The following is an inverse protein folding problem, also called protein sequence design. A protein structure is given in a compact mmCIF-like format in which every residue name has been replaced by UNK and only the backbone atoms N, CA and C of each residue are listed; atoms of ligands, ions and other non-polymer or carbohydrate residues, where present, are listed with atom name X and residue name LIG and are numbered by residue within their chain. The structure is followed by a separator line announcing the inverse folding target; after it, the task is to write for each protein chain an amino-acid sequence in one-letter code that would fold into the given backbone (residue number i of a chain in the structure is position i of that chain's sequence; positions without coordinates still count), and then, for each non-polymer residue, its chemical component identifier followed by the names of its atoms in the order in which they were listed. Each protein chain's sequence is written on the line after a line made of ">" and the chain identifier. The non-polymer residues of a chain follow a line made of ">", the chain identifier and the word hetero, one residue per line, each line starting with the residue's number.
data_IF_126432937254
#
_entry.id   IF_126432937254
#
_cell.length_a   1.000
_cell.length_b   1.000
_cell.length_c   1.000
_cell.angle_alpha   90.00
_cell.angle_beta   90.00
_cell.angle_gamma   90.00
#
_symmetry.space_group_name_H-M   'P 1'
#
loop_
_entity.id
_entity.type
_entity.pdbx_description
1 polymer ?
#
# COMPACT_ATOMS: atom_id res chain seq x y z
N UNK A 1 -34.92 -14.92 26.09
CA UNK A 1 -33.54 -15.20 26.47
C UNK A 1 -32.53 -13.97 25.70
N UNK A 2 -32.26 -12.95 26.22
CA UNK A 2 -31.43 -11.74 25.80
C UNK A 2 -30.37 -12.28 25.07
N UNK A 3 -30.04 -12.48 23.61
CA UNK A 3 -28.96 -13.53 23.10
C UNK A 3 -27.75 -11.80 23.15
N UNK A 4 -26.74 -11.80 23.22
CA UNK A 4 -25.70 -10.60 23.95
C UNK A 4 -25.24 -11.07 22.78
N UNK A 5 -25.61 -9.74 21.67
CA UNK A 5 -24.94 -9.61 20.64
C UNK A 5 -23.67 -8.50 20.76
N UNK A 6 -22.83 -9.03 21.31
CA UNK A 6 -21.79 -8.03 21.48
C UNK A 6 -21.02 -8.44 20.33
N UNK A 7 -21.73 -7.23 19.27
CA UNK A 7 -21.01 -6.74 18.02
C UNK A 7 -19.48 -7.43 18.20
N UNK A 8 -18.84 -7.66 17.33
CA UNK A 8 -17.23 -8.06 17.38
C UNK A 8 -16.54 -6.79 16.65
N UNK A 9 -16.70 -5.46 17.63
CA UNK A 9 -16.62 -3.91 16.59
C UNK A 9 -15.09 -3.85 17.25
N UNK A 10 -14.45 -4.51 18.24
CA UNK A 10 -12.94 -3.96 19.14
C UNK A 10 -12.39 -5.07 18.89
N UNK A 11 -11.80 -5.95 17.76
CA UNK A 11 -10.79 -7.33 17.88
C UNK A 11 -9.97 -6.97 16.78
N UNK A 12 -9.63 -6.22 15.53
CA UNK A 12 -8.84 -5.47 14.81
C UNK A 12 -7.75 -4.43 16.08
N UNK A 13 -8.50 -3.78 16.87
CA UNK A 13 -7.62 -2.91 17.86
C UNK A 13 -6.73 -4.05 18.71
N UNK A 14 -7.31 -4.85 18.90
CA UNK A 14 -6.96 -5.83 19.92
C UNK A 14 -5.61 -7.00 19.33
N UNK A 15 -5.66 -6.91 18.41
CA UNK A 15 -4.70 -8.34 17.52
C UNK A 15 -3.54 -7.05 17.36
N UNK A 16 -4.13 -5.46 17.12
CA UNK A 16 -2.70 -4.58 17.00
C UNK A 16 -2.62 -3.64 18.39
N UNK A 17 -2.57 -4.49 19.27
CA UNK A 17 -1.89 -3.57 20.80
C UNK A 17 -0.53 -3.34 20.49
N UNK A 18 -0.08 -2.36 20.50
CA UNK A 18 1.19 -2.32 20.89
C UNK A 18 1.61 -3.64 21.61
N UNK A 19 2.82 -4.20 21.23
CA UNK A 19 3.39 -5.41 21.97
C UNK A 19 3.62 -4.36 23.36
N UNK A 20 3.21 -4.96 24.47
CA UNK A 20 3.34 -4.60 25.93
C UNK A 20 4.27 -4.89 25.81
N UNK A 21 5.62 -4.75 25.45
CA UNK A 21 7.17 -5.11 26.44
C UNK A 21 6.91 -4.49 27.79
N UNK A 22 6.91 -4.83 28.40
CA UNK A 22 6.59 -4.87 30.10
C UNK A 22 7.03 -3.37 30.15
N UNK A 23 6.67 -2.49 30.87
CA UNK A 23 7.06 -0.80 31.37
C UNK A 23 8.28 -1.21 32.01
N UNK A 24 9.42 -0.93 31.32
CA UNK A 24 10.57 -0.26 32.08
C UNK A 24 10.67 1.23 31.15
N UNK A 25 10.82 2.10 32.07
CA UNK A 25 10.50 3.52 31.44
C UNK A 25 12.40 3.45 30.67
N UNK A 26 11.80 3.23 29.18
CA UNK A 26 12.88 4.02 28.10
C UNK A 26 12.26 4.15 26.97
N UNK A 27 12.97 5.65 26.48
CA UNK A 27 12.44 6.13 25.40
C UNK A 27 11.67 5.52 24.22
N UNK A 28 10.87 6.01 23.90
CA UNK A 28 10.28 5.97 22.11
C UNK A 28 11.28 5.39 21.23
N UNK A 29 10.90 4.45 20.71
CA UNK A 29 12.50 4.10 19.83
C UNK A 29 12.85 5.05 19.19
N UNK A 30 14.02 5.44 18.93
CA UNK A 30 14.53 6.34 18.24
C UNK A 30 14.61 6.44 17.24
N UNK A 31 14.55 4.82 16.46
CA UNK A 31 14.20 4.70 15.14
C UNK A 31 13.51 5.60 14.18
N UNK A 32 12.27 5.55 14.72
CA UNK A 32 10.58 6.40 14.48
C UNK A 32 11.09 8.00 14.57
N UNK A 33 11.65 9.27 15.15
CA UNK A 33 12.19 10.16 15.50
C UNK A 33 13.20 10.17 14.56
N UNK A 34 14.14 9.41 13.63
CA UNK A 34 15.18 9.29 13.19
C UNK A 34 14.56 8.76 11.38
N UNK A 35 13.28 8.96 11.66
CA UNK A 35 12.46 8.06 10.44
C UNK A 35 12.49 9.01 8.93
N UNK A 36 12.25 10.36 9.53
CA UNK A 36 11.85 11.40 8.39
C UNK A 36 13.74 12.24 8.31
N UNK A 37 14.35 12.10 8.97
CA UNK A 37 15.63 13.04 9.09
C UNK A 37 16.27 12.58 8.16
N UNK A 38 16.64 11.15 7.25
CA UNK A 38 17.24 10.81 6.16
C UNK A 38 16.79 10.74 5.34
N UNK A 39 15.31 10.77 4.96
CA UNK A 39 14.47 10.70 3.46
C UNK A 39 14.93 12.36 3.15
N UNK A 40 14.68 13.43 4.01
CA UNK A 40 14.59 14.87 3.13
C UNK A 40 15.83 15.29 2.98
N UNK A 41 16.68 14.43 4.03
CA UNK A 41 18.26 14.97 3.46
C UNK A 41 19.08 14.37 1.99
N UNK A 42 18.49 12.88 2.05
CA UNK A 42 18.89 12.18 0.77
C UNK A 42 18.19 12.67 -0.69
N UNK A 43 16.89 13.28 -0.63
CA UNK A 43 16.53 14.10 -1.30
C UNK A 43 16.70 15.17 -1.99
N UNK A 44 17.34 15.51 -3.74
CA UNK A 44 16.92 17.05 -4.01
C UNK A 44 16.03 17.90 -3.60
N UNK A 45 16.56 19.07 -3.58
CA UNK A 45 15.68 20.32 -2.93
C UNK A 45 14.36 20.19 -3.50
N UNK A 46 14.22 19.73 -4.63
CA UNK A 46 12.93 20.08 -5.72
C UNK A 46 12.19 18.52 -5.43
N UNK A 47 12.49 17.88 -4.79
CA UNK A 47 11.57 16.29 -4.31
C UNK A 47 11.68 16.36 -2.89
N UNK A 48 11.41 16.88 -1.89
CA UNK A 48 11.60 16.80 -0.30
C UNK A 48 10.14 16.33 0.03
N UNK A 49 9.25 16.77 -0.97
CA UNK A 49 7.51 16.53 -0.94
C UNK A 49 8.18 15.18 -0.91
N UNK A 50 8.69 14.07 -1.25
CA UNK A 50 8.24 12.88 -1.10
C UNK A 50 8.88 12.58 0.05
N UNK A 51 9.40 13.20 1.19
CA UNK A 51 9.34 12.85 2.37
C UNK A 51 8.09 12.38 3.21
N UNK A 52 7.33 12.90 3.10
CA UNK A 52 5.49 12.88 3.46
C UNK A 52 4.46 12.11 2.71
N UNK A 53 4.99 13.33 1.44
CA UNK A 53 3.63 12.76 0.44
C UNK A 53 4.19 12.45 -1.01
N UNK A 54 3.75 10.62 -1.26
CA UNK A 54 4.23 10.17 -1.83
C UNK A 54 3.54 9.16 -2.08
N UNK A 55 2.66 8.57 -2.91
CA UNK A 55 1.71 7.62 -3.45
C UNK A 55 2.38 6.33 -3.06
N UNK A 56 1.96 5.27 -2.75
CA UNK A 56 2.07 3.87 -2.44
C UNK A 56 1.26 3.11 -2.80
N UNK A 57 1.21 2.67 -3.76
CA UNK A 57 0.33 1.90 -4.83
C UNK A 57 0.37 0.34 -4.37
N UNK A 58 -0.81 -0.29 -3.95
CA UNK A 58 -0.76 -1.84 -3.81
C UNK A 58 -1.36 -2.27 -4.55
N UNK A 59 -0.55 -3.42 -5.01
CA UNK A 59 -1.37 -4.11 -6.11
C UNK A 59 -1.52 -5.72 -5.57
N UNK A 60 -2.31 -6.60 -5.02
CA UNK A 60 -2.03 -7.79 -4.28
C UNK A 60 -2.75 -8.44 -5.31
N UNK A 61 -2.36 -9.23 -5.99
CA UNK A 61 -2.69 -10.09 -7.10
C UNK A 61 -3.77 -11.53 -6.22
N UNK A 62 -2.62 -11.84 -5.36
CA UNK A 62 -2.91 -12.85 -4.28
C UNK A 62 -3.86 -13.45 -3.09
N UNK A 63 -4.69 -11.27 -3.20
CA UNK A 63 -6.01 -11.65 -2.98
C UNK A 63 -7.20 -10.77 -3.62
N UNK A 64 -6.81 -10.28 -4.88
CA UNK A 64 -7.24 -9.73 -6.19
C UNK A 64 -8.15 -8.68 -5.58
N UNK A 65 -7.14 -7.44 -5.16
CA UNK A 65 -7.52 -5.94 -4.99
C UNK A 65 -6.16 -4.78 -5.27
N UNK A 66 -6.47 -3.95 -5.79
CA UNK A 66 -5.38 -2.90 -5.60
C UNK A 66 -6.22 -1.19 -4.74
N UNK A 67 -4.96 -1.01 -4.43
CA UNK A 67 -5.68 0.55 -3.77
C UNK A 67 -3.87 1.28 -3.58
N UNK A 68 -4.25 2.68 -2.95
CA UNK A 68 -3.48 3.78 -3.08
C UNK A 68 -3.56 4.66 -2.29
N UNK A 69 -2.53 4.63 -1.23
CA UNK A 69 -2.52 5.52 -0.12
C UNK A 69 -1.61 6.36 -0.92
N UNK A 70 -1.73 8.07 -0.25
CA UNK A 70 -1.28 9.25 -0.50
C UNK A 70 -0.50 9.68 -0.12
N UNK A 71 0.04 8.48 0.59
CA UNK A 71 1.15 9.07 1.96
C UNK A 71 2.47 7.95 1.67
N UNK A 72 4.10 8.75 2.12
CA UNK A 72 4.99 7.68 1.81
C UNK A 72 4.87 7.05 3.64
N UNK A 73 5.18 5.24 3.37
CA UNK A 73 4.97 4.47 4.50
C UNK A 73 6.23 4.22 5.03
N UNK A 74 6.58 4.42 6.64
CA UNK A 74 7.53 4.40 7.90
C UNK A 74 7.71 3.26 7.63
N UNK A 75 6.58 2.02 7.53
CA UNK A 75 6.73 0.64 8.03
C UNK A 75 5.38 -0.11 7.45
N UNK A 76 5.55 -1.37 7.05
CA UNK A 76 4.36 -2.08 7.09
C UNK A 76 4.46 -3.75 6.87
N UNK A 77 3.47 -4.15 7.21
CA UNK A 77 3.16 -5.78 7.55
C UNK A 77 1.96 -6.21 6.40
N UNK A 78 2.50 -6.99 5.98
CA UNK A 78 1.06 -8.13 5.25
C UNK A 78 0.88 -9.45 6.51
N UNK A 79 -0.39 -8.81 6.76
CA UNK A 79 -1.33 -9.52 7.99
C UNK A 79 -1.91 -10.64 6.99
N UNK A 80 -2.11 -12.18 7.48
CA UNK A 80 -2.89 -12.94 6.79
C UNK A 80 -2.97 -14.04 8.29
N UNK A 81 -4.10 -14.03 8.92
CA UNK A 81 -4.59 -14.86 9.75
C UNK A 81 -6.41 -15.22 10.08
N UNK A 82 -6.41 -16.67 10.66
CA UNK A 82 -7.43 -16.76 11.30
C UNK A 82 -8.02 -16.16 12.32
N UNK A 83 -9.09 -15.77 12.79
CA UNK A 83 -9.58 -14.80 13.86
C UNK A 83 -10.77 -15.60 14.30
N UNK A 84 -11.02 -15.66 15.45
CA UNK A 84 -11.93 -16.32 16.38
C UNK A 84 -13.68 -15.62 16.23
N UNK A 85 -13.59 -14.78 15.22
CA UNK A 85 -15.00 -14.07 15.04
C UNK A 85 -15.64 -14.38 14.11
N UNK A 86 -16.81 -13.67 13.58
CA UNK A 86 -17.55 -13.46 12.79
C UNK A 86 -16.57 -13.65 11.35
N UNK A 87 -15.72 -12.50 11.66
CA UNK A 87 -14.76 -12.05 10.03
C UNK A 87 -13.90 -14.02 9.14
N UNK A 88 -13.52 -14.80 10.96
CA UNK A 88 -12.95 -16.20 10.41
C UNK A 88 -11.60 -16.33 9.96
N UNK A 89 -11.36 -15.27 8.75
CA UNK A 89 -10.13 -14.85 8.05
C UNK A 89 -9.66 -13.37 7.68
N UNK A 90 -8.87 -13.22 8.24
CA UNK A 90 -8.63 -11.54 7.62
C UNK A 90 -7.02 -11.53 6.85
N UNK A 91 -6.93 -11.02 6.31
CA UNK A 91 -5.98 -10.77 5.06
C UNK A 91 -5.58 -9.21 4.31
N UNK A 92 -4.40 -9.09 4.32
CA UNK A 92 -3.91 -7.56 3.66
C UNK A 92 -2.81 -7.35 4.33
N UNK A 93 -2.78 -5.24 4.39
CA UNK A 93 -1.55 -4.90 4.96
C UNK A 93 -1.87 -3.95 5.99
N UNK A 94 -0.94 -3.23 7.02
CA UNK A 94 -0.99 -2.22 8.13
C UNK A 94 0.37 -1.76 7.62
N UNK A 95 0.43 -0.26 7.91
CA UNK A 95 1.30 0.45 7.64
C UNK A 95 1.21 1.61 8.43
N UNK A 96 2.58 1.86 8.90
CA UNK A 96 2.82 3.44 9.47
C UNK A 96 3.21 4.45 8.58
N UNK A 97 2.78 5.62 8.63
CA UNK A 97 2.91 6.56 7.60
C UNK A 97 3.99 8.04 8.40
N UNK A 98 4.92 8.20 7.52
CA UNK A 98 5.69 9.88 7.72
C UNK A 98 4.17 10.90 7.62
N UNK A 99 4.06 11.16 8.47
CA UNK A 99 2.72 11.97 9.19
C UNK A 99 3.62 13.11 8.46
N UNK A 100 2.58 14.45 8.96
CA UNK A 100 3.50 16.08 9.09
C UNK A 100 3.94 16.32 10.01
N UNK A 101 4.28 15.40 11.15
CA UNK A 101 4.89 15.26 12.96
C UNK A 101 5.21 14.48 12.69
N UNK A 102 6.48 14.88 13.52
CA UNK A 102 7.14 13.09 14.14
C UNK A 102 7.22 12.61 15.28
N UNK A 103 5.95 13.01 16.05
CA UNK A 103 5.91 13.19 17.41
C UNK A 103 4.56 12.37 17.31
N UNK A 104 3.74 12.33 16.80
CA UNK A 104 2.67 11.73 16.47
C UNK A 104 2.60 10.44 15.68
N UNK A 105 1.64 9.77 15.86
CA UNK A 105 1.52 8.19 15.10
C UNK A 105 0.17 8.38 13.98
N UNK A 106 0.69 7.71 12.86
CA UNK A 106 -0.19 7.44 11.80
C UNK A 106 -0.28 6.19 11.64
N UNK A 107 -1.62 5.70 11.02
CA UNK A 107 -1.72 3.96 10.73
C UNK A 107 -2.72 4.26 9.82
N UNK A 108 -2.10 3.45 8.55
CA UNK A 108 -3.31 2.86 7.62
C UNK A 108 -3.61 1.15 7.81
N UNK A 109 -4.18 0.82 7.61
CA UNK A 109 -4.66 -0.69 7.18
C UNK A 109 -5.75 -0.93 6.41
N UNK A 110 -5.61 -1.95 5.48
CA UNK A 110 -6.65 -2.07 4.19
C UNK A 110 -6.51 -3.97 4.44
N UNK A 111 -7.85 -4.38 4.87
CA UNK A 111 -7.96 -5.85 5.04
C UNK A 111 -9.07 -6.33 4.52
N UNK A 112 -8.80 -7.49 3.69
CA UNK A 112 -9.87 -8.56 3.04
C UNK A 112 -10.32 -9.42 4.47
N UNK A 113 -11.83 -9.44 4.44
CA UNK A 113 -12.07 -10.34 5.67
C UNK A 113 -13.26 -11.40 4.96
N UNK A 114 -13.61 -12.26 5.72
CA UNK A 114 -14.64 -13.33 5.31
C UNK A 114 -15.68 -12.29 5.66
N UNK A 115 -16.91 -12.39 4.95
CA UNK A 115 -18.57 -11.66 4.93
C UNK A 115 -19.44 -12.90 5.38
N UNK A 116 -19.32 -14.04 6.50
CA UNK A 116 -20.32 -14.95 6.56
C UNK A 116 -21.65 -14.62 7.45
N UNK A 117 -22.40 -14.70 6.73
CA UNK A 117 -23.70 -14.59 7.17
C UNK A 117 -24.19 -15.41 8.31
N UNK A 118 -24.65 -14.82 9.43
CA UNK A 118 -25.62 -15.88 10.62
C UNK A 118 -26.40 -16.70 9.85
N UNK A 119 -26.64 -17.97 10.63
CA UNK A 119 -27.71 -19.18 10.45
C UNK A 119 -28.63 -18.23 10.58
N UNK A 120 -29.45 -19.33 9.06
CA UNK A 120 -30.60 -18.90 8.44
C UNK A 120 -30.76 -17.83 7.51
N UNK A 121 -29.81 -16.55 7.22
CA UNK A 121 -29.88 -15.79 6.86
C UNK A 121 -29.48 -15.54 5.73
N UNK A 122 -29.78 -15.07 4.47
CA UNK A 122 -29.04 -15.24 3.64
C UNK A 122 -28.20 -14.25 3.13
N UNK A 123 -26.57 -14.60 2.03
CA UNK A 123 -25.99 -13.04 2.04
C UNK A 123 -26.35 -12.33 1.38
N UNK A 124 -27.14 -12.02 0.49
CA UNK A 124 -28.20 -11.11 0.16
C UNK A 124 -28.79 -10.23 1.33
N UNK A 125 -29.02 -10.58 2.08
CA UNK A 125 -29.89 -9.90 3.24
C UNK A 125 -28.70 -9.52 3.93
N UNK A 126 -27.60 -10.19 4.18
CA UNK A 126 -26.57 -9.99 5.13
C UNK A 126 -25.70 -8.62 4.85
N UNK A 127 -25.72 -8.61 3.51
CA UNK A 127 -24.84 -7.61 2.66
C UNK A 127 -25.82 -5.96 2.68
N UNK A 128 -27.00 -6.58 2.72
CA UNK A 128 -28.06 -5.60 2.63
C UNK A 128 -28.63 -4.75 3.97
N UNK A 129 -28.23 -5.51 4.83
CA UNK A 129 -28.78 -5.10 6.35
C UNK A 129 -28.03 -4.66 7.13
N UNK A 130 -28.25 -3.65 8.00
CA UNK A 130 -27.33 -3.16 9.25
C UNK A 130 -28.31 -3.45 10.37
N UNK A 131 -27.76 -4.36 11.34
CA UNK A 131 -28.74 -5.10 12.36
C UNK A 131 -30.09 -5.45 12.08
N UNK A 132 -30.43 -6.12 10.78
CA UNK A 132 -31.30 -6.52 10.26
C UNK A 132 -32.43 -5.20 9.68
N UNK A 133 -31.80 -4.46 9.74
CA UNK A 133 -32.69 -3.12 9.11
C UNK A 133 -31.81 -3.01 7.39
N UNK A 134 -33.03 -2.71 6.80
CA UNK A 134 -32.72 -2.78 4.96
C UNK A 134 -31.62 -1.19 5.57
N UNK A 135 -30.50 -1.17 4.39
CA UNK A 135 -29.17 -0.18 4.46
C UNK A 135 -30.22 0.73 3.35
N UNK A 136 -30.86 0.46 2.56
CA UNK A 136 -30.80 0.91 1.31
C UNK A 136 -32.03 2.52 1.86
N UNK A 137 -31.70 3.75 1.32
CA UNK A 137 -32.60 4.59 1.52
C UNK A 137 -32.55 5.51 3.15
N UNK A 138 -31.59 4.67 4.15
CA UNK A 138 -31.18 5.48 5.23
C UNK A 138 -30.17 6.49 5.25
N UNK A 139 -30.91 7.16 5.62
CA UNK A 139 -29.85 8.78 6.02
C UNK A 139 -28.63 8.29 7.17
N UNK A 140 -27.56 9.47 7.28
CA UNK A 140 -26.44 9.02 8.32
C UNK A 140 -27.07 8.96 9.94
N UNK A 141 -28.24 9.69 9.97
CA UNK A 141 -29.05 9.99 11.49
C UNK A 141 -29.32 8.27 11.77
N UNK A 142 -30.21 8.18 11.10
CA UNK A 142 -30.78 6.83 10.91
C UNK A 142 -30.30 5.79 11.02
N UNK A 143 -28.94 5.51 10.01
CA UNK A 143 -27.65 4.65 10.24
C UNK A 143 -26.85 4.90 11.72
N UNK A 144 -26.54 6.07 12.29
CA UNK A 144 -26.49 6.31 13.47
C UNK A 144 -26.82 5.76 14.72
N UNK A 145 -28.07 5.79 14.92
CA UNK A 145 -29.29 5.90 15.66
C UNK A 145 -29.53 4.57 15.51
N UNK A 146 -29.67 3.38 14.27
CA UNK A 146 -29.79 2.09 15.00
C UNK A 146 -28.65 1.62 15.78
N UNK A 147 -27.21 1.91 15.34
CA UNK A 147 -25.62 1.38 15.99
C UNK A 147 -25.80 2.08 17.53
N UNK A 148 -25.97 2.90 17.61
CA UNK A 148 -26.47 3.20 19.33
C UNK A 148 -27.48 2.84 20.04
N UNK A 149 -28.19 1.99 18.96
CA UNK A 149 -29.19 1.12 19.87
C UNK A 149 -28.40 -0.17 20.14
N UNK A 150 -27.61 -0.20 19.38
CA UNK A 150 -26.92 -1.60 19.51
C UNK A 150 -25.52 -2.11 19.78
N UNK A 151 -24.82 -0.53 20.56
CA UNK A 151 -23.34 -0.18 20.84
C UNK A 151 -23.19 0.38 21.92
N UNK A 152 -22.38 0.06 23.13
CA UNK A 152 -22.33 0.97 24.27
C UNK A 152 -20.73 1.87 23.36
N UNK A 153 -20.17 1.86 22.41
CA UNK A 153 -19.06 2.76 21.84
C UNK A 153 -19.49 4.14 22.22
N UNK A 154 -20.82 4.48 22.47
CA UNK A 154 -21.06 6.07 21.78
C UNK A 154 -21.05 6.49 23.39
N UNK A 155 -20.99 5.38 24.31
CA UNK A 155 -20.87 6.66 25.79
C UNK A 155 -19.59 7.21 25.61
N UNK A 156 -18.30 6.62 25.47
CA UNK A 156 -17.27 6.66 25.52
C UNK A 156 -16.69 7.71 24.62
N UNK A 157 -17.20 7.91 22.94
CA UNK A 157 -16.45 8.20 21.99
C UNK A 157 -17.61 9.60 21.34
N UNK A 158 -17.13 10.54 20.80
CA UNK A 158 -17.93 10.95 20.09
C UNK A 158 -17.77 10.71 18.12
N UNK A 159 -19.25 9.96 17.55
CA UNK A 159 -18.75 9.31 16.68
C UNK A 159 -19.71 9.87 15.40
N UNK A 160 -18.88 10.34 14.23
CA UNK A 160 -19.78 10.59 13.00
C UNK A 160 -19.19 9.66 12.20
N UNK A 161 -20.05 9.25 10.96
CA UNK A 161 -20.47 8.23 10.08
C UNK A 161 -21.84 8.01 9.43
N UNK A 162 -21.76 7.59 8.66
CA UNK A 162 -22.78 7.14 7.56
C UNK A 162 -22.39 6.00 6.16
N UNK A 163 -23.47 6.17 5.62
CA UNK A 163 -23.12 5.50 4.10
C UNK A 163 -22.53 6.90 3.04
N UNK A 164 -22.07 5.62 1.35
CA UNK A 164 -21.21 6.37 1.12
C UNK A 164 -21.30 5.58 -0.45
N UNK A 165 -21.47 6.01 -1.73
CA UNK A 165 -21.88 5.60 -2.92
C UNK A 165 -20.18 5.04 -3.30
N UNK A 166 -20.06 4.17 -3.09
CA UNK A 166 -18.96 3.19 -3.59
C UNK A 166 -19.06 2.24 -5.46
N UNK A 167 -18.79 2.66 -6.46
CA UNK A 167 -18.98 1.83 -7.79
C UNK A 167 -18.71 0.60 -7.53
N UNK A 168 -19.98 -0.35 -7.93
CA UNK A 168 -19.79 -1.71 -7.74
C UNK A 168 -19.70 -2.25 -6.50
N UNK A 169 -19.81 -1.54 -5.33
CA UNK A 169 -20.57 -2.23 -3.62
C UNK A 169 -21.77 -2.21 -3.66
N UNK A 170 -22.46 -3.12 -3.01
CA UNK A 170 -23.44 -3.42 -2.46
C UNK A 170 -23.60 -2.75 -1.18
N UNK A 171 -23.08 -2.45 -0.37
CA UNK A 171 -22.99 -1.67 0.44
C UNK A 171 -21.91 -0.85 0.83
N UNK A 172 -21.28 0.34 1.20
CA UNK A 172 -20.38 0.79 1.63
C UNK A 172 -20.78 2.29 2.74
N UNK A 173 -19.53 1.89 3.98
CA UNK A 173 -20.07 3.03 4.92
C UNK A 173 -18.83 3.42 5.69
N UNK A 174 -18.63 4.56 6.58
CA UNK A 174 -17.58 5.04 7.24
C UNK A 174 -18.07 5.76 8.33
N UNK A 175 -16.72 5.66 9.31
CA UNK A 175 -17.20 6.06 10.38
C UNK A 175 -15.66 6.39 10.82
N UNK A 176 -15.69 8.12 11.82
CA UNK A 176 -14.41 8.26 12.82
C UNK A 176 -15.24 7.94 14.28
N UNK A 177 -14.30 7.55 14.66
CA UNK A 177 -14.78 7.40 16.20
C UNK A 177 -13.30 8.47 17.15
N UNK A 178 -14.02 9.40 17.83
CA UNK A 178 -12.76 10.30 18.51
C UNK A 178 -13.23 9.91 20.01
N UNK A 179 -12.32 9.93 21.03
CA UNK A 179 -12.94 9.82 22.41
C UNK A 179 -13.32 11.04 22.99
N UNK A 180 -14.34 11.27 23.96
CA UNK A 180 -14.68 12.40 24.35
C UNK A 180 -13.72 12.95 25.22
N UNK A 181 -12.93 12.53 25.68
CA UNK A 181 -11.56 12.59 26.66
C UNK A 181 -10.98 13.86 25.62
N UNK A 182 -10.46 13.64 24.65
CA UNK A 182 -10.19 14.63 23.85
C UNK A 182 -10.51 15.96 23.90
N UNK A 183 -12.47 16.03 23.74
CA UNK A 183 -12.83 16.95 23.84
C UNK A 183 -13.04 18.23 25.57
N UNK A 184 -13.23 17.16 25.90
CA UNK A 184 -13.06 17.47 27.68
C UNK A 184 -11.94 17.84 28.32
N UNK A 185 -10.28 17.69 26.95
CA UNK A 185 -9.29 17.86 28.03
C UNK A 185 -8.40 16.63 29.44
N UNK A 186 -9.14 15.97 29.23
CA UNK A 186 -9.33 14.90 30.54
C UNK A 186 -8.39 13.98 30.46
N UNK A 187 -7.85 13.67 29.45
CA UNK A 187 -6.55 12.63 29.07
C UNK A 187 -5.33 12.96 29.55
N UNK A 188 -4.50 12.52 30.20
CA UNK A 188 -2.83 12.72 30.45
C UNK A 188 -2.36 11.81 29.42
N UNK A 189 -2.89 11.17 28.94
CA UNK A 189 -2.25 10.23 27.33
C UNK A 189 -2.65 10.98 25.60
N UNK A 190 -1.84 10.73 25.36
CA UNK A 190 -2.15 10.75 23.57
C UNK A 190 -3.36 10.13 22.79
N UNK A 191 -4.34 10.72 22.67
CA UNK A 191 -5.65 10.38 22.06
C UNK A 191 -5.83 10.03 20.85
N UNK A 192 -5.93 9.57 20.20
CA UNK A 192 -5.92 8.98 18.68
C UNK A 192 -7.47 8.67 18.63
N UNK A 193 -7.88 9.58 17.31
CA UNK A 193 -8.98 9.19 16.25
C UNK A 193 -8.50 7.81 15.45
N UNK A 194 -10.00 7.07 14.93
CA UNK A 194 -9.73 6.10 14.60
C UNK A 194 -11.36 6.62 13.38
N UNK A 195 -10.32 6.43 12.18
CA UNK A 195 -11.33 6.50 10.59
C UNK A 195 -11.26 5.28 10.31
N UNK A 196 -12.59 4.34 9.88
CA UNK A 196 -13.16 3.10 9.10
C UNK A 196 -13.74 3.57 8.50
N UNK A 197 -13.07 2.71 7.06
CA UNK A 197 -14.39 2.79 5.93
C UNK A 197 -14.35 1.04 5.59
N UNK A 198 -15.64 0.47 5.25
CA UNK A 198 -15.87 -0.27 5.12
C UNK A 198 -16.94 -0.80 3.80
N UNK A 199 -16.29 -1.76 3.20
CA UNK A 199 -16.93 -1.87 1.94
C UNK A 199 -17.39 -3.39 1.27
N UNK A 200 -18.56 -4.11 0.61
CA UNK A 200 -18.96 -5.28 0.19
C UNK A 200 -19.11 -5.07 -1.15
N UNK A 201 -18.10 -5.63 -1.97
CA UNK A 201 -18.33 -5.43 -3.49
C UNK A 201 -19.15 -6.48 -3.79
N UNK A 202 -19.97 -5.98 -5.21
CA UNK A 202 -21.08 -6.73 -5.38
C UNK A 202 -20.82 -7.95 -6.51
N UNK A 203 -18.93 -7.63 -7.14
CA UNK A 203 -17.90 -9.02 -7.79
C UNK A 203 -17.32 -9.97 -6.56
N UNK A 204 -17.60 -9.17 -5.02
CA UNK A 204 -17.06 -10.04 -4.10
C UNK A 204 -17.87 -10.41 -2.61
N UNK A 205 -19.13 -10.85 -2.89
CA UNK A 205 -20.20 -10.82 -1.79
C UNK A 205 -19.61 -11.19 -0.60
N UNK A 206 -19.11 -12.59 -0.91
CA UNK A 206 -18.33 -13.33 0.75
C UNK A 206 -17.35 -12.63 1.43
N UNK A 207 -16.74 -11.76 1.03
CA UNK A 207 -15.96 -10.70 1.87
C UNK A 207 -16.43 -9.20 1.68
N UNK A 208 -15.22 -8.88 3.15
CA UNK A 208 -15.54 -7.27 3.61
C UNK A 208 -14.35 -6.54 3.55
N UNK A 209 -14.13 -5.46 2.40
CA UNK A 209 -12.99 -4.54 2.47
C UNK A 209 -13.10 -3.60 3.56
N UNK A 210 -12.69 -3.47 4.59
CA UNK A 210 -11.90 -2.40 5.75
C UNK A 210 -10.98 -2.13 5.71
N UNK A 211 -11.02 -0.44 5.10
CA UNK A 211 -9.68 0.59 5.45
C UNK A 211 -10.04 1.15 6.79
N UNK A 212 -9.26 0.79 7.87
CA UNK A 212 -8.56 1.71 8.76
C UNK A 212 -7.66 2.14 9.12
N UNK A 213 -7.89 3.56 9.72
CA UNK A 213 -6.67 4.69 10.07
C UNK A 213 -6.74 5.39 11.37
N UNK A 214 -5.86 5.51 12.04
CA UNK A 214 -5.42 6.23 13.22
C UNK A 214 -4.27 7.39 13.42
N UNK A 215 -4.93 8.43 14.05
CA UNK A 215 -4.69 9.41 13.74
C UNK A 215 -4.56 10.42 15.00
N UNK A 216 -4.24 11.62 15.09
CA UNK A 216 -4.29 12.56 16.41
C UNK A 216 -5.48 13.06 15.50
N UNK A 217 -7.13 13.56 16.69
CA UNK A 217 -7.61 14.00 15.98
C UNK A 217 -7.77 15.49 15.72
N UNK A 218 -6.53 16.40 16.27
CA UNK A 218 -6.35 17.34 15.51
C UNK A 218 -5.75 18.08 13.92
N UNK A 219 -5.07 16.41 13.46
CA UNK A 219 -4.36 15.67 12.23
C UNK A 219 -5.75 15.41 11.45
N UNK A 220 -6.99 15.38 11.21
CA UNK A 220 -8.62 15.39 11.09
C UNK A 220 -8.38 15.50 9.15
N UNK A 221 -8.10 16.64 8.89
CA UNK A 221 -8.06 17.16 7.85
C UNK A 221 -7.08 16.86 6.82
N UNK A 222 -6.02 16.70 6.95
CA UNK A 222 -4.73 15.88 6.12
C UNK A 222 -5.50 14.44 6.29
N UNK A 223 -5.69 13.91 7.66
CA UNK A 223 -5.87 12.26 7.07
C UNK A 223 -6.96 11.95 6.17
N UNK A 224 -8.18 12.61 6.49
CA UNK A 224 -9.55 12.05 6.14
C UNK A 224 -9.34 12.49 4.55
N UNK A 225 -9.00 13.51 4.17
CA UNK A 225 -8.75 14.26 2.74
C UNK A 225 -8.11 13.10 2.32
N UNK A 226 -6.90 12.31 2.32
CA UNK A 226 -6.39 11.48 1.83
C UNK A 226 -6.48 10.05 1.40
N UNK A 227 -7.95 10.05 2.88
CA UNK A 227 -8.56 8.17 2.61
C UNK A 227 -9.90 8.85 1.57
N UNK A 228 -10.34 9.99 1.86
CA UNK A 228 -11.38 10.29 0.97
C UNK A 228 -11.59 10.51 -0.28
N UNK A 229 -10.23 11.11 -0.42
CA UNK A 229 -10.06 11.80 -1.92
C UNK A 229 -9.02 10.56 -2.63
N UNK A 230 -8.47 9.93 -2.25
CA UNK A 230 -7.56 9.15 -2.97
C UNK A 230 -7.32 7.25 -2.26
N UNK A 231 -7.25 7.28 -0.82
CA UNK A 231 -7.51 5.55 -0.37
C UNK A 231 -8.65 5.11 -0.74
N UNK A 232 -10.27 5.55 -0.92
CA UNK A 232 -11.83 5.36 -0.70
C UNK A 232 -11.32 4.98 -2.31
N UNK A 233 -11.49 5.81 -3.05
CA UNK A 233 -11.89 6.04 -4.57
C UNK A 233 -10.82 4.88 -5.41
N UNK A 234 -9.38 4.95 -4.76
CA UNK A 234 -8.62 3.67 -5.64
C UNK A 234 -8.38 2.83 -5.77
N UNK A 235 -9.51 2.29 -4.47
CA UNK A 235 -9.63 0.44 -4.32
C UNK A 235 -10.43 0.32 -5.41
N UNK A 236 -9.98 -1.25 -5.88
CA UNK A 236 -10.90 -1.55 -7.03
C UNK A 236 -10.28 -3.30 -6.94
N UNK A 237 -11.47 -4.14 -7.40
CA UNK A 237 -11.13 -5.49 -7.77
C UNK A 237 -10.45 -5.38 -8.24
N UNK A 238 -9.38 -6.47 -8.46
CA UNK A 238 -8.66 -6.69 -9.94
C UNK A 238 -9.25 -8.22 -10.03
N UNK A 239 -9.52 -8.18 -11.32
CA UNK A 239 -10.76 -9.33 -11.86
C UNK A 239 -9.51 -10.52 -12.06
N UNK A 240 -10.22 -11.12 -10.25
CA UNK A 240 -10.36 -12.88 -10.61
C UNK A 240 -11.37 -13.75 -11.44
N UNK A 241 -11.15 -13.88 -12.31
CA UNK A 241 -12.05 -15.08 -12.62
C UNK A 241 -11.34 -16.46 -12.12
N UNK A 242 -12.34 -16.47 -10.72
CA UNK A 242 -12.70 -17.94 -10.34
C UNK A 242 -12.44 -18.70 -11.05
N UNK A 243 -10.85 -20.20 -10.50
CA UNK A 243 -10.58 -21.12 -11.01
C UNK A 243 -10.73 -21.26 -12.39
N UNK A 244 -9.10 -21.48 -13.05
CA UNK A 244 -9.24 -21.44 -14.15
C UNK A 244 -9.48 -20.50 -15.40
N UNK A 245 -8.74 -19.98 -15.85
CA UNK A 245 -8.76 -19.29 -17.75
C UNK A 245 -9.26 -17.85 -17.08
N UNK A 246 -8.47 -16.49 -17.04
CA UNK A 246 -8.21 -15.46 -18.05
C UNK A 246 -9.32 -14.29 -17.32
N UNK A 247 -8.70 -13.36 -16.96
CA UNK A 247 -9.30 -12.28 -16.82
C UNK A 247 -8.50 -11.96 -18.68
N UNK A 248 -9.73 -11.56 -19.43
CA UNK A 248 -9.28 -11.35 -20.26
C UNK A 248 -8.51 -9.62 -20.25
N UNK A 249 -6.86 -9.50 -20.52
CA UNK A 249 -6.27 -8.63 -20.52
C UNK A 249 -5.41 -8.82 -19.94
N UNK A 250 -5.82 -9.00 -17.99
CA UNK A 250 -4.51 -8.54 -16.86
C UNK A 250 -4.00 -9.84 -16.61
N UNK A 251 -4.20 -11.57 -16.40
CA UNK A 251 -3.54 -12.42 -16.51
C UNK A 251 -2.52 -12.91 -17.74
N UNK A 252 -3.52 -12.84 -18.90
CA UNK A 252 -3.07 -13.10 -20.38
C UNK A 252 -1.63 -11.77 -20.76
N UNK A 253 -1.69 -10.94 -20.00
CA UNK A 253 -0.32 -9.77 -20.24
C UNK A 253 0.88 -10.29 -19.54
N UNK A 254 0.51 -11.16 -17.92
CA UNK A 254 1.94 -11.44 -17.17
C UNK A 254 2.86 -13.21 -17.84
N UNK A 255 1.61 -14.19 -18.32
CA UNK A 255 1.51 -15.59 -18.94
C UNK A 255 2.13 -15.52 -19.90
N UNK A 256 3.80 -16.30 -20.30
CA UNK A 256 3.95 -16.99 -21.83
C UNK A 256 5.16 -17.04 -21.72
N UNK A 257 6.64 -16.81 -20.88
CA UNK A 257 7.66 -17.05 -20.95
C UNK A 257 8.07 -17.13 -19.37
N UNK A 258 9.07 -18.46 -18.92
CA UNK A 258 9.52 -18.35 -17.57
C UNK A 258 10.54 -17.11 -16.93
N UNK A 259 9.97 -16.92 -15.69
CA UNK A 259 11.00 -15.86 -15.35
C UNK A 259 12.47 -15.45 -15.34
N UNK A 260 12.86 -14.63 -15.47
CA UNK A 260 14.02 -13.84 -16.04
C UNK A 260 14.70 -14.23 -14.71
N UNK A 261 15.67 -15.07 -14.70
CA UNK A 261 16.44 -14.78 -13.04
C UNK A 261 17.70 -13.28 -13.59
N UNK A 262 17.54 -12.61 -12.53
CA UNK A 262 18.21 -11.02 -12.07
C UNK A 262 19.53 -11.76 -11.91
N UNK A 263 19.97 -11.93 -10.70
CA UNK A 263 20.64 -11.78 -9.36
C UNK A 263 19.94 -13.25 -8.23
N UNK A 264 20.93 -13.48 -7.73
CA UNK A 264 20.48 -14.39 -6.79
C UNK A 264 19.24 -13.83 -5.84
N UNK A 265 18.30 -14.40 -5.52
CA UNK A 265 16.93 -13.81 -4.48
C UNK A 265 15.97 -13.05 -5.24
N UNK A 266 16.91 -12.86 -7.12
CA UNK A 266 15.77 -11.68 -7.49
C UNK A 266 15.44 -12.13 -9.35
N UNK A 267 14.22 -11.94 -9.12
CA UNK A 267 13.69 -12.44 -10.76
C UNK A 267 12.56 -11.52 -11.04
N UNK A 268 12.80 -11.72 -12.56
CA UNK A 268 12.00 -10.30 -13.29
C UNK A 268 10.98 -11.56 -14.08
N UNK A 269 9.72 -10.89 -14.49
CA UNK A 269 8.53 -11.40 -14.87
C UNK A 269 8.78 -11.02 -16.60
N UNK A 270 8.62 -12.18 -17.45
CA UNK A 270 9.04 -11.87 -18.61
C UNK A 270 8.35 -10.58 -19.70
N UNK A 271 9.07 -9.82 -20.02
CA UNK A 271 8.31 -8.45 -20.18
C UNK A 271 7.22 -8.61 -21.71
N UNK A 272 5.85 -9.23 -21.73
CA UNK A 272 5.39 -9.63 -22.79
C UNK A 272 5.04 -8.23 -23.93
N UNK A 273 5.39 -8.93 -24.85
CA UNK A 273 5.47 -8.08 -26.06
C UNK A 273 6.04 -6.86 -26.48
N UNK A 274 7.68 -7.38 -26.25
CA UNK A 274 8.89 -6.86 -26.32
C UNK A 274 9.69 -8.19 -26.67
N UNK A 275 10.35 -8.00 -27.61
CA UNK A 275 11.42 -8.69 -28.51
C UNK A 275 12.62 -8.98 -27.67
N UNK A 276 13.29 -9.81 -27.16
CA UNK A 276 14.67 -9.83 -26.63
C UNK A 276 15.85 -9.14 -27.73
N UNK A 277 16.52 -8.22 -26.94
CA UNK A 277 17.65 -7.88 -27.82
C UNK A 277 19.18 -8.87 -26.94
N UNK A 278 19.71 -9.10 -28.49
CA UNK A 278 21.08 -10.45 -28.31
C UNK A 278 21.99 -9.51 -28.44
N UNK A 279 22.38 -8.67 -27.06
CA UNK A 279 23.44 -8.32 -26.33
C UNK A 279 24.16 -8.91 -25.06
N UNK A 280 25.24 -8.97 -25.46
CA UNK A 280 26.19 -10.15 -24.30
C UNK A 280 26.33 -9.40 -23.15
N UNK A 281 26.07 -10.37 -22.22
CA UNK A 281 26.34 -9.80 -20.76
C UNK A 281 25.26 -8.59 -20.38
N UNK A 282 23.87 -8.48 -20.86
CA UNK A 282 22.93 -7.41 -20.74
C UNK A 282 21.55 -8.60 -20.77
N UNK A 283 20.30 -7.91 -20.36
CA UNK A 283 19.49 -8.13 -19.89
C UNK A 283 18.35 -7.00 -20.66
N UNK A 284 18.51 -6.78 -22.06
CA UNK A 284 17.63 -5.78 -22.49
C UNK A 284 16.86 -6.46 -23.63
N UNK A 285 15.66 -5.39 -24.37
CA UNK A 285 14.36 -5.94 -24.14
C UNK A 285 14.13 -4.81 -25.48
N UNK A 286 13.21 -4.39 -26.57
CA UNK A 286 12.79 -3.79 -27.30
C UNK A 286 11.04 -3.63 -27.71
N UNK A 287 10.49 -2.99 -27.55
CA UNK A 287 9.11 -2.63 -27.64
C UNK A 287 8.82 -1.36 -28.79
N UNK A 288 8.67 -1.14 -29.90
CA UNK A 288 8.49 -0.23 -30.76
C UNK A 288 10.07 0.72 -30.60
N UNK A 289 9.81 1.97 -30.15
CA UNK A 289 10.48 2.93 -29.86
C UNK A 289 11.28 2.84 -28.69
N UNK A 290 10.27 1.97 -27.95
CA UNK A 290 10.87 1.67 -26.45
C UNK A 290 11.72 0.75 -25.81
N UNK A 291 13.13 1.02 -25.41
CA UNK A 291 13.97 -0.21 -24.54
C UNK A 291 13.55 -0.32 -22.99
N UNK A 292 13.63 -1.81 -22.91
CA UNK A 292 13.65 -2.30 -21.25
C UNK A 292 14.99 -2.76 -21.38
N UNK A 293 16.02 -2.43 -20.25
CA UNK A 293 17.50 -2.44 -19.54
C UNK A 293 16.63 -3.42 -18.47
N UNK A 294 17.10 -4.39 -18.42
CA UNK A 294 16.96 -5.24 -16.84
C UNK A 294 18.78 -5.24 -15.93
N UNK A 295 18.72 -4.28 -15.26
CA UNK A 295 20.59 -4.77 -14.09
C UNK A 295 20.31 -5.12 -13.06
N UNK A 296 21.54 -5.40 -12.60
CA UNK A 296 21.46 -5.76 -10.86
C UNK A 296 23.27 -5.48 -10.79
N UNK A 297 23.04 -4.65 -9.32
CA UNK A 297 24.12 -4.33 -8.89
C UNK A 297 24.28 -4.71 -7.24
N UNK A 298 25.80 -5.42 -6.86
CA UNK A 298 25.45 -5.56 -5.22
C UNK A 298 25.92 -4.09 -4.42
N UNK A 299 25.21 -3.72 -3.40
CA UNK A 299 25.46 -2.66 -2.39
C UNK A 299 26.12 -3.61 -1.31
N UNK A 300 26.93 -2.20 -1.00
CA UNK A 300 27.96 -2.83 0.48
C UNK A 300 26.86 -2.93 1.44
N UNK A 301 27.41 -4.43 1.85
CA UNK A 301 26.35 -4.84 3.04
C UNK A 301 26.69 -3.94 4.76
N UNK A 302 27.27 -2.45 4.51
CA UNK A 302 27.35 -2.25 5.64
C UNK A 302 26.71 -0.76 5.17
N UNK A 303 25.93 -0.53 4.15
CA UNK A 303 25.12 0.75 3.90
C UNK A 303 24.03 0.55 4.06
N UNK A 304 23.48 -0.63 4.40
CA UNK A 304 22.08 -1.21 4.72
C UNK A 304 22.55 -2.44 5.40
N UNK A 305 21.89 -2.11 6.76
CA UNK A 305 22.71 -3.28 8.06
C UNK A 305 22.22 -4.55 7.70
N UNK A 306 22.99 -5.69 8.59
CA UNK A 306 23.53 -6.92 8.34
C UNK A 306 22.27 -7.82 8.76
N UNK A 307 21.08 -7.65 7.93
CA UNK A 307 19.67 -8.27 8.08
C UNK A 307 18.90 -8.30 6.94
N UNK A 308 17.65 -8.62 6.98
CA UNK A 308 16.82 -8.39 5.43
C UNK A 308 16.55 -6.78 6.13
N UNK A 309 16.33 -6.03 4.64
CA UNK A 309 16.48 -4.87 4.53
C UNK A 309 14.87 -4.37 4.97
N UNK A 310 14.82 -3.42 5.70
CA UNK A 310 13.77 -2.94 6.66
C UNK A 310 13.08 -1.73 5.30
N UNK A 311 11.62 -1.26 5.38
CA UNK A 311 11.02 -0.63 5.22
C UNK A 311 12.11 0.67 4.84
N UNK A 312 12.73 1.06 5.87
CA UNK A 312 13.33 2.54 5.67
C UNK A 312 14.45 2.03 4.71
N UNK A 313 15.11 1.21 4.87
CA UNK A 313 16.38 0.69 3.73
C UNK A 313 16.19 0.37 2.23
N UNK A 314 15.59 -0.01 1.81
CA UNK A 314 14.29 -0.17 0.73
C UNK A 314 13.90 0.90 0.44
N UNK A 315 13.31 2.56 1.17
CA UNK A 315 13.03 3.59 0.97
C UNK A 315 14.44 4.69 0.54
N UNK A 316 15.41 4.50 1.59
CA UNK A 316 16.11 5.31 1.04
C UNK A 316 17.66 4.73 0.04
N UNK A 317 17.09 3.62 -0.58
CA UNK A 317 17.93 2.78 -1.90
C UNK A 317 16.94 4.08 -2.85
N UNK A 318 15.24 4.02 -2.96
CA UNK A 318 14.61 4.66 -4.12
C UNK A 318 15.29 6.07 -3.78
N UNK A 319 15.01 7.10 -2.60
CA UNK A 319 15.55 8.05 -2.72
C UNK A 319 17.41 8.45 -3.08
N UNK A 320 17.71 7.69 -2.98
CA UNK A 320 19.06 7.89 -3.84
C UNK A 320 19.61 7.21 -5.07
N UNK A 321 18.42 6.69 -5.37
CA UNK A 321 18.59 6.45 -7.00
C UNK A 321 18.05 7.79 -7.74
N UNK A 322 16.71 8.32 -6.83
CA UNK A 322 16.23 9.70 -7.49
C UNK A 322 17.22 10.82 -7.16
N UNK A 323 18.16 10.61 -6.39
CA UNK A 323 19.41 11.69 -6.49
C UNK A 323 20.12 11.43 -7.43
N UNK A 324 21.15 10.41 -8.05
CA UNK A 324 21.45 9.74 -8.70
C UNK A 324 21.47 10.14 -9.69
N UNK A 325 19.35 9.84 -10.34
CA UNK A 325 19.04 10.18 -11.56
C UNK A 325 19.39 11.81 -11.93
N UNK A 326 18.69 12.33 -10.71
CA UNK A 326 19.05 14.38 -11.16
C UNK A 326 20.36 14.52 -11.30
N UNK A 327 21.29 14.12 -10.17
CA UNK A 327 23.20 14.49 -10.08
C UNK A 327 23.70 14.38 -11.43
N UNK A 328 23.47 13.01 -11.49
CA UNK A 328 24.32 12.35 -12.87
C UNK A 328 23.58 12.74 -14.31
N UNK A 329 22.14 11.95 -13.87
CA UNK A 329 21.38 11.87 -15.31
C UNK A 329 20.99 13.33 -15.87
N UNK A 330 20.94 14.08 -15.05
CA UNK A 330 20.41 15.64 -14.85
C UNK A 330 19.09 15.22 -15.46
N UNK A 331 18.20 14.12 -14.46
CA UNK A 331 16.60 13.83 -14.32
C UNK A 331 15.58 14.76 -14.12
N UNK A 332 14.98 15.24 -15.11
CA UNK A 332 13.51 16.10 -14.16
C UNK A 332 12.47 14.53 -13.70
N UNK A 333 12.39 14.34 -12.55
CA UNK A 333 11.37 13.63 -12.00
C UNK A 333 9.85 14.25 -12.37
N UNK A 334 9.02 13.16 -12.71
CA UNK A 334 7.68 13.84 -13.17
C UNK A 334 6.60 12.37 -12.11
N UNK A 335 7.09 11.74 -11.88
CA UNK A 335 6.46 10.20 -10.91
C UNK A 335 7.34 9.35 -9.81
N UNK A 336 7.27 9.73 -8.55
CA UNK A 336 7.99 8.86 -7.70
C UNK A 336 6.99 8.26 -6.85
N UNK A 337 6.90 6.42 -6.74
CA UNK A 337 6.06 6.52 -6.06
C UNK A 337 6.65 5.02 -5.56
N UNK A 338 6.27 4.37 -3.97
CA UNK A 338 6.12 3.36 -3.59
C UNK A 338 5.41 2.38 -4.12
N UNK A 339 5.78 1.09 -4.65
CA UNK A 339 4.92 -0.02 -5.18
C UNK A 339 5.00 -1.27 -4.37
N UNK A 340 3.79 -1.82 -3.89
CA UNK A 340 4.20 -2.95 -2.90
C UNK A 340 2.85 -3.96 -3.88
N UNK A 341 3.95 -4.85 -4.62
CA UNK A 341 3.12 -5.56 -5.53
C UNK A 341 3.76 -7.30 -4.54
N UNK A 342 2.68 -7.69 -4.71
CA UNK A 342 2.33 -9.23 -3.46
C UNK A 342 3.19 -9.36 -2.65
N UNK A 343 3.37 -8.32 -1.98
CA UNK A 343 4.55 -8.12 -0.58
C UNK A 343 5.77 -7.56 -0.81
N UNK A 344 6.07 -7.44 -2.70
CA UNK A 344 7.13 -7.11 -2.54
C UNK A 344 7.29 -5.48 -2.82
N UNK A 345 8.32 -4.84 -2.10
CA UNK A 345 8.29 -2.94 -2.13
C UNK A 345 9.17 -2.58 -2.88
N UNK A 346 8.39 -2.21 -3.78
CA UNK A 346 9.81 -1.75 -5.22
C UNK A 346 9.29 -0.17 -5.46
N UNK A 347 10.10 0.49 -6.01
CA UNK A 347 10.06 2.11 -5.88
C UNK A 347 10.35 2.26 -7.72
N UNK A 348 8.60 2.84 -7.99
CA UNK A 348 8.64 3.65 -9.80
C UNK A 348 9.18 4.76 -10.00
N UNK A 349 9.86 5.33 -10.95
CA UNK A 349 10.49 6.56 -10.74
C UNK A 349 10.25 6.63 -12.30
N UNK A 350 9.54 8.09 -12.84
CA UNK A 350 9.57 8.25 -13.98
C UNK A 350 9.42 9.66 -14.48
N UNK A 351 9.75 10.02 -15.43
CA UNK A 351 10.29 11.58 -16.06
C UNK A 351 11.05 11.58 -17.11
N UNK A 352 12.03 12.96 -17.60
CA UNK A 352 12.50 13.38 -18.71
C UNK A 352 14.33 13.07 -17.90
N UNK A 353 15.43 13.05 -18.68
CA UNK A 353 16.42 12.75 -18.86
C UNK A 353 17.47 13.00 -19.50
N UNK A 354 18.68 13.57 -19.92
CA UNK A 354 19.44 12.98 -21.14
C UNK A 354 19.88 11.61 -21.18
N UNK A 355 19.86 11.91 -22.97
CA UNK A 355 20.13 10.32 -23.09
C UNK A 355 21.28 9.47 -22.91
N UNK A 356 21.17 8.44 -21.87
CA UNK A 356 22.46 8.12 -21.13
C UNK A 356 23.67 7.29 -22.38
N UNK A 357 22.77 6.66 -23.64
CA UNK A 357 23.82 6.43 -24.43
C UNK A 357 24.58 7.47 -25.39
N UNK A 358 24.53 8.72 -24.52
CA UNK A 358 24.81 10.10 -25.47
C UNK A 358 25.18 11.30 -24.36
N UNK A 359 25.45 11.07 -23.49
CA UNK A 359 24.77 11.53 -21.82
C UNK A 359 26.23 12.48 -21.87
N UNK A 360 27.72 12.05 -22.47
CA UNK A 360 28.84 12.99 -22.35
C UNK A 360 28.65 14.16 -23.49
N UNK A 361 27.99 13.96 -24.22
CA UNK A 361 27.77 15.13 -26.22
C UNK A 361 27.27 16.09 -25.45
N UNK A 362 27.40 17.40 -25.78
CA UNK A 362 26.62 18.45 -25.77
C UNK A 362 25.25 18.54 -26.29
N UNK A 363 25.27 17.34 -27.47
CA UNK A 363 24.47 17.41 -28.32
C UNK A 363 23.44 16.04 -27.88
N UNK A 364 23.57 15.90 -26.21
CA UNK A 364 22.20 14.71 -25.79
C UNK A 364 20.99 14.77 -25.84
N UNK A 365 20.41 14.46 -27.05
CA UNK A 365 18.45 14.48 -27.04
C UNK A 365 18.14 14.07 -25.32
N UNK A 366 16.76 14.88 -25.12
CA UNK A 366 16.44 14.14 -24.06
C UNK A 366 15.59 13.11 -24.37
N UNK A 367 15.53 12.38 -23.23
CA UNK A 367 14.43 10.65 -23.24
C UNK A 367 13.55 11.10 -22.10
N UNK A 368 12.06 10.33 -22.80
CA UNK A 368 11.49 9.75 -21.40
C UNK A 368 12.26 8.82 -20.55
N UNK A 369 11.76 8.79 -19.11
CA UNK A 369 12.52 7.50 -18.78
C UNK A 369 10.96 6.90 -17.70
N UNK A 370 11.12 5.52 -17.42
CA UNK A 370 10.03 4.70 -16.46
C UNK A 370 11.06 3.91 -15.55
N UNK A 371 11.33 3.50 -14.37
CA UNK A 371 12.35 2.84 -13.81
C UNK A 371 11.82 2.38 -12.57
N UNK A 372 11.89 0.71 -12.34
CA UNK A 372 11.37 0.42 -10.66
C UNK A 372 12.69 0.24 -10.64
N UNK A 373 12.88 -0.07 -8.71
CA UNK A 373 14.28 -0.71 -8.05
C UNK A 373 13.62 -1.39 -7.30
N UNK A 374 14.47 -2.44 -7.03
CA UNK A 374 13.86 -3.65 -6.01
C UNK A 374 15.39 -3.63 -4.85
N UNK A 375 15.35 -4.02 -3.36
CA UNK A 375 16.45 -4.24 -3.02
C UNK A 375 16.02 -5.92 -2.50
N UNK A 376 16.50 -6.88 -2.59
CA UNK A 376 16.37 -8.05 -2.29
C UNK A 376 17.43 -8.65 -0.68
N UNK A 377 16.65 -9.65 -0.52
CA UNK A 377 16.90 -9.86 1.02
C UNK A 377 18.58 -10.36 1.47
N UNK A 378 19.26 -10.52 -0.07
CA UNK A 378 20.68 -10.65 0.21
C UNK A 378 21.68 -9.42 -0.23
N UNK A 379 21.28 -8.09 -0.22
CA UNK A 379 21.63 -6.98 -0.30
C UNK A 379 21.60 -6.46 -2.07
N UNK A 380 21.38 -7.96 -2.56
CA UNK A 380 21.44 -7.49 -4.15
C UNK A 380 20.89 -6.12 -4.49
N UNK A 381 20.54 -5.23 -5.04
CA UNK A 381 19.61 -4.66 -5.97
C UNK A 381 19.21 -5.26 -7.68
N UNK A 382 18.14 -5.17 -7.83
CA UNK A 382 17.72 -4.99 -9.66
C UNK A 382 17.44 -3.70 -9.74
N UNK A 383 17.42 -3.79 -11.03
CA UNK A 383 16.60 -2.30 -11.65
C UNK A 383 15.93 -2.51 -12.92
N UNK A 384 14.93 -2.07 -13.47
CA UNK A 384 14.15 -2.63 -14.64
C UNK A 384 14.18 -0.97 -15.01
N UNK A 385 14.60 -0.64 -16.21
CA UNK A 385 14.43 0.78 -16.38
C UNK A 385 14.19 0.66 -18.20
N UNK A 386 13.02 0.87 -18.34
CA UNK A 386 12.46 2.05 -19.96
C UNK A 386 12.89 3.18 -20.38
N UNK A 387 13.44 2.90 -21.73
CA UNK A 387 13.77 4.87 -22.18
C UNK A 387 13.19 4.79 -23.74
N UNK A 388 12.48 5.57 -23.57
CA UNK A 388 11.66 5.93 -24.68
C UNK A 388 12.03 7.34 -25.20
N UNK A 389 12.17 7.82 -26.64
CA UNK A 389 11.92 9.46 -27.43
C UNK A 389 10.97 10.29 -26.37
N UNK A 390 11.66 11.43 -26.15
CA UNK A 390 10.52 12.55 -25.93
C UNK A 390 9.17 12.60 -26.59
N UNK A 391 8.35 13.03 -25.30
CA UNK A 391 7.24 13.03 -25.56
C UNK A 391 6.40 11.39 -25.38
N UNK A 392 7.28 10.40 -25.55
CA UNK A 392 6.91 9.06 -25.42
C UNK A 392 6.31 9.26 -23.69
N UNK A 393 5.23 8.82 -23.41
CA UNK A 393 4.42 8.50 -21.75
C UNK A 393 4.53 7.18 -21.33
N UNK A 394 5.48 6.95 -20.47
CA UNK A 394 6.48 5.69 -19.48
C UNK A 394 5.51 5.28 -18.46
N UNK A 395 4.65 6.56 -18.30
CA UNK A 395 4.10 5.64 -16.83
C UNK A 395 2.32 5.97 -17.03
N UNK A 396 2.77 5.03 -17.91
CA UNK A 396 1.22 4.07 -18.16
C UNK A 396 0.60 3.07 -17.70
N UNK A 397 -0.54 2.76 -17.47
CA UNK A 397 -0.67 1.54 -16.39
C UNK A 397 0.03 -0.02 -17.26
N UNK A 398 -0.14 0.06 -18.82
CA UNK A 398 0.76 -1.05 -19.47
C UNK A 398 2.40 -0.95 -19.00
N UNK A 399 3.18 0.01 -19.21
CA UNK A 399 4.56 -0.11 -18.65
C UNK A 399 4.60 -0.33 -17.07
N UNK A 400 4.01 0.24 -16.47
CA UNK A 400 4.18 0.28 -15.14
C UNK A 400 3.71 -0.97 -14.73
N UNK A 401 3.18 -1.84 -15.27
CA UNK A 401 2.61 -3.30 -14.22
C UNK A 401 3.94 -4.19 -15.09
N UNK A 402 4.62 -3.73 -16.17
CA UNK A 402 5.66 -4.43 -17.02
C UNK A 402 7.19 -3.83 -16.08
N UNK A 403 7.34 -3.00 -15.42
CA UNK A 403 7.77 -2.26 -14.58
C UNK A 403 7.96 -3.21 -13.11
N UNK A 404 6.89 -3.40 -13.08
CA UNK A 404 6.57 -4.15 -11.22
C UNK A 404 6.74 -5.24 -11.72
N UNK A 405 7.12 -5.95 -12.60
CA UNK A 405 7.59 -7.51 -12.87
C UNK A 405 8.58 -8.20 -11.80
N UNK A 406 9.50 -7.57 -11.14
CA UNK A 406 10.11 -8.17 -10.22
C UNK A 406 9.59 -8.90 -9.08
N UNK A 407 10.64 -10.11 -9.00
CA UNK A 407 9.84 -11.03 -7.62
C UNK A 407 11.11 -11.29 -6.66
N UNK A 408 10.67 -11.12 -5.61
CA UNK A 408 11.96 -11.62 -4.72
C UNK A 408 11.55 -13.28 -4.33
N UNK A 409 13.02 -14.33 -4.67
CA UNK A 409 12.27 -15.72 -4.43
C UNK A 409 12.64 -15.85 -3.06
N UNK A 410 13.10 -15.24 -1.78
CA UNK A 410 13.23 -15.48 -0.32
C UNK A 410 12.38 -14.21 0.34
N UNK A 411 11.53 -15.01 0.79
CA UNK A 411 10.85 -14.44 1.77
C UNK A 411 11.14 -14.19 3.07
N UNK A 412 10.83 -13.32 4.08
CA UNK A 412 10.45 -13.46 5.47
C UNK A 412 9.15 -13.47 6.29
N UNK A 413 9.13 -14.81 6.70
CA UNK A 413 7.78 -14.64 7.12
C UNK A 413 8.63 -14.97 9.39
N UNK A 414 7.85 -13.83 9.62
CA UNK A 414 8.05 -13.77 10.86
C UNK A 414 7.40 -14.38 11.78
N UNK A 415 6.28 -14.78 11.09
CA UNK A 415 5.35 -16.22 12.09
C UNK A 415 4.67 -16.78 11.08
N UNK A 416 4.06 -17.46 10.48
CA UNK A 416 3.19 -18.20 9.99
C UNK A 416 1.88 -17.66 8.96
N UNK A 417 2.12 -16.09 9.99
CA UNK A 417 0.62 -15.41 10.45
C UNK A 417 1.12 -13.81 9.49
N UNK A 418 2.21 -13.61 9.56
CA UNK A 418 2.65 -11.75 8.92
C UNK A 418 3.89 -11.98 8.41
N UNK A 419 3.69 -11.15 7.01
CA UNK A 419 4.86 -10.54 6.68
C UNK A 419 5.61 -9.22 6.77
N UNK A 420 6.65 -9.22 7.16
CA UNK A 420 6.95 -7.79 7.50
C UNK A 420 7.27 -7.14 5.98
N UNK A 421 7.42 -5.75 5.39
CA UNK A 421 7.64 -5.46 4.02
C UNK A 421 8.96 -5.11 3.59
#
# INVERSE_FOLDING_TARGET
>A
MKLRLTAAFMVVTALVGPLAMAADTEATPHAIVESQKDSASILPAQYKSYATKMNTVVKDYKNGYTFTIPWRVSDGVMVDMDVRSESGHIQGYSFNLAGPTQEDSYTVSFTKRNNTPQDGVSQKEWNTTWYGVPIKGLSNEQYLSIWRQHSDVFDANDIEGGFFAKKGATAARWNRTTPKSYAEMTSTESVQSVFEAEFIMDKDPTHRYNLASTYPPFQKDFMEQGLLETTIPSFELLNRKSGSGAIKGVQKMLAGMSDINVVEGIKFTYPKGFTRINEKGKIAFAKNNVRLDIESFTIPVQAVSSGVPTMMGKQMLGDYYVKQLVEVNKATISRYETHIVDGNVMFYIAGHMKNPNTADTSAAAQVSFGVTIILGNEGNVAVARMIGPAGVTLATPEFIDILDGFKLTTTLNTNQSSQVL
#
